data_IF_891247894133
#
_entry.id   IF_891247894133
#
_cell.length_a   1.000
_cell.length_b   1.000
_cell.length_c   1.000
_cell.angle_alpha   90.00
_cell.angle_beta   90.00
_cell.angle_gamma   90.00
#
_symmetry.space_group_name_H-M   'P 1'
#
loop_
_entity.id
_entity.type
_entity.pdbx_description
1 polymer ?
#
# COMPACT_ATOMS: atom_id res chain seq x y z
N UNK A 1 44.83 7.14 18.03
CA UNK A 1 43.72 7.61 17.65
C UNK A 1 43.77 6.96 15.96
N UNK A 2 44.62 6.89 15.06
CA UNK A 2 44.54 6.07 14.16
C UNK A 2 43.81 5.03 13.75
N UNK A 3 43.71 3.62 15.09
CA UNK A 3 42.83 2.22 14.75
C UNK A 3 41.99 2.93 14.78
N UNK A 4 40.80 3.89 15.34
CA UNK A 4 39.53 4.14 15.30
C UNK A 4 39.30 4.53 13.84
N UNK A 5 40.19 5.21 13.48
CA UNK A 5 39.67 6.52 12.42
C UNK A 5 40.12 5.12 11.30
N UNK A 6 40.59 3.88 10.90
CA UNK A 6 41.11 2.93 10.28
C UNK A 6 39.40 2.16 10.14
N UNK A 7 39.21 1.79 11.56
CA UNK A 7 37.83 1.01 11.99
C UNK A 7 36.68 1.79 11.19
N UNK A 8 36.37 3.26 11.42
CA UNK A 8 34.86 3.79 11.33
C UNK A 8 35.62 3.83 9.27
N UNK A 9 36.56 4.05 8.67
CA UNK A 9 36.95 3.87 7.37
C UNK A 9 36.41 2.29 6.33
N UNK A 10 36.98 1.20 7.28
CA UNK A 10 36.62 0.29 6.96
C UNK A 10 34.91 -0.08 7.00
N UNK A 11 33.72 0.23 8.10
CA UNK A 11 32.79 -0.08 8.26
C UNK A 11 31.99 0.80 7.25
N UNK A 12 32.41 2.24 6.83
CA UNK A 12 31.69 3.01 6.14
C UNK A 12 31.80 2.32 4.50
N UNK A 13 33.28 1.63 4.31
CA UNK A 13 33.16 1.23 3.14
C UNK A 13 32.12 -0.09 3.00
N UNK A 14 32.05 -0.92 3.75
CA UNK A 14 31.33 -1.64 4.63
C UNK A 14 29.75 -1.50 4.03
N UNK A 15 29.28 -0.36 4.49
CA UNK A 15 28.02 0.14 5.00
C UNK A 15 27.79 0.15 3.43
N UNK A 16 28.59 1.03 2.66
CA UNK A 16 28.60 1.38 1.26
C UNK A 16 28.59 0.39 0.50
N UNK A 17 28.77 -0.63 0.27
CA UNK A 17 28.99 -1.63 -0.21
C UNK A 17 28.07 -2.67 0.15
N UNK A 18 27.34 -3.14 1.23
CA UNK A 18 25.97 -3.29 1.49
C UNK A 18 24.73 -2.82 1.11
N UNK A 19 24.95 -1.30 1.33
CA UNK A 19 23.91 -0.46 0.19
C UNK A 19 23.57 -0.45 -1.05
N UNK A 20 24.97 -0.79 -1.54
CA UNK A 20 24.69 -0.92 -2.83
C UNK A 20 24.28 -2.10 -3.49
N UNK A 21 24.93 -3.32 -3.04
CA UNK A 21 24.46 -4.57 -3.01
C UNK A 21 23.16 -5.01 -2.63
N UNK A 22 22.83 -4.36 -1.68
CA UNK A 22 21.17 -5.22 -0.83
C UNK A 22 20.55 -3.97 -0.30
N UNK A 23 20.69 -2.77 -0.97
CA UNK A 23 20.06 -1.24 -0.96
C UNK A 23 18.20 -2.04 -1.19
N UNK A 24 18.36 -2.96 -2.10
CA UNK A 24 17.03 -3.23 -2.21
C UNK A 24 16.68 -4.60 -1.04
N UNK A 25 17.36 -5.01 -0.37
CA UNK A 25 17.05 -6.01 0.66
C UNK A 25 15.48 -5.77 1.60
N UNK A 26 15.30 -4.26 1.54
CA UNK A 26 13.87 -4.39 2.07
C UNK A 26 12.58 -4.70 1.48
N UNK A 27 13.05 -4.83 0.18
CA UNK A 27 12.04 -5.22 -0.38
C UNK A 27 11.31 -6.46 -0.43
N UNK A 28 12.14 -7.51 -0.72
CA UNK A 28 12.17 -8.85 -0.84
C UNK A 28 10.93 -8.88 0.61
N UNK A 29 11.33 -8.68 2.09
CA UNK A 29 10.66 -8.37 3.23
C UNK A 29 9.38 -7.74 3.05
N UNK A 30 9.33 -6.20 2.24
CA UNK A 30 8.21 -5.78 2.07
C UNK A 30 7.26 -6.59 1.24
N UNK A 31 7.91 -7.54 -0.20
CA UNK A 31 7.11 -7.77 -1.10
C UNK A 31 6.55 -8.92 -0.19
N UNK A 32 7.40 -9.83 0.55
CA UNK A 32 6.87 -11.05 1.22
C UNK A 32 5.47 -10.77 2.59
N UNK A 33 5.79 -9.80 2.67
CA UNK A 33 4.47 -8.86 3.84
C UNK A 33 3.18 -8.75 3.00
N UNK A 34 3.95 -8.08 1.40
CA UNK A 34 2.63 -7.75 1.03
C UNK A 34 1.92 -8.87 0.00
N UNK A 35 2.63 -9.96 -0.37
CA UNK A 35 2.18 -10.84 -0.79
C UNK A 35 1.42 -11.72 0.18
N UNK A 36 1.96 -12.05 1.23
CA UNK A 36 1.11 -12.36 2.50
C UNK A 36 0.34 -11.96 2.95
N UNK A 37 -0.27 -10.66 2.74
CA UNK A 37 -1.47 -10.05 2.87
C UNK A 37 -2.50 -10.74 1.72
N UNK A 38 -1.86 -10.35 0.56
CA UNK A 38 -2.43 -10.37 -0.93
C UNK A 38 -3.39 -11.89 -0.73
N UNK A 39 -2.28 -12.63 -0.41
CA UNK A 39 -3.04 -14.55 -0.40
C UNK A 39 -3.76 -14.22 0.70
N UNK A 40 -3.83 -13.88 2.03
CA UNK A 40 -4.73 -13.74 3.32
C UNK A 40 -6.14 -13.38 2.91
N UNK A 41 -6.08 -12.18 2.30
CA UNK A 41 -7.03 -10.97 2.00
C UNK A 41 -7.82 -11.47 0.35
N UNK A 42 -7.75 -12.34 0.33
CA UNK A 42 -7.86 -12.71 -1.17
C UNK A 42 -9.28 -13.01 -1.03
N UNK A 43 -10.82 -12.37 -1.83
CA UNK A 43 -11.77 -12.94 -1.85
C UNK A 43 -12.38 -13.72 -2.80
N UNK A 44 -12.05 -14.92 -3.18
CA UNK A 44 -12.16 -15.63 -4.35
C UNK A 44 -13.87 -15.94 -4.55
N UNK A 45 -14.84 -15.81 -3.89
CA UNK A 45 -15.80 -15.92 -4.23
C UNK A 45 -17.22 -14.73 -3.64
N UNK A 46 -17.32 -13.47 -3.93
CA UNK A 46 -18.47 -12.76 -3.76
C UNK A 46 -20.00 -12.79 -3.82
N UNK A 47 -21.11 -12.48 -3.24
CA UNK A 47 -22.14 -13.05 -3.56
C UNK A 47 -22.81 -11.75 -3.87
N UNK A 48 -23.51 -11.35 -4.97
CA UNK A 48 -24.51 -10.08 -5.12
C UNK A 48 -26.10 -10.25 -5.01
N UNK A 49 -26.60 -10.77 -3.95
CA UNK A 49 -28.03 -11.00 -3.71
C UNK A 49 -27.75 -12.54 -4.23
N UNK A 50 -28.23 -12.70 -5.34
CA UNK A 50 -28.67 -14.48 -5.69
C UNK A 50 -27.32 -14.95 -6.54
N UNK A 51 -26.77 -14.07 -6.85
CA UNK A 51 -25.40 -13.93 -8.20
C UNK A 51 -24.24 -14.38 -7.46
N UNK A 52 -23.82 -15.44 -7.57
CA UNK A 52 -22.14 -15.22 -7.38
C UNK A 52 -21.19 -15.03 -8.04
N UNK A 53 -20.33 -14.34 -7.80
CA UNK A 53 -19.20 -13.33 -8.73
C UNK A 53 -17.82 -14.38 -8.01
N UNK A 54 -17.44 -14.83 -9.60
CA UNK A 54 -16.09 -15.67 -9.03
C UNK A 54 -15.09 -14.80 -9.74
N UNK A 55 -15.34 -14.53 -11.05
CA UNK A 55 -14.28 -13.78 -11.50
C UNK A 55 -13.73 -12.42 -10.52
N UNK A 56 -12.29 -12.22 -10.30
CA UNK A 56 -11.54 -10.90 -9.51
C UNK A 56 -11.71 -9.80 -10.33
N UNK A 57 -11.94 -9.90 -11.90
CA UNK A 57 -12.48 -7.81 -12.05
C UNK A 57 -14.27 -8.17 -11.94
N UNK A 58 -14.29 -9.11 -11.69
CA UNK A 58 -16.33 -8.46 -11.57
C UNK A 58 -16.24 -8.34 -9.98
N UNK A 59 -15.75 -8.77 -9.64
CA UNK A 59 -15.44 -9.05 -7.42
C UNK A 59 -14.78 -7.15 -7.60
N UNK A 60 -14.15 -7.42 -8.07
CA UNK A 60 -13.11 -6.02 -8.22
C UNK A 60 -14.39 -4.68 -8.40
N UNK A 61 -14.84 -4.82 -9.41
CA UNK A 61 -16.04 -3.77 -10.15
C UNK A 61 -16.93 -3.82 -9.36
N UNK A 62 -18.00 -4.78 -8.82
CA UNK A 62 -18.58 -4.58 -7.39
C UNK A 62 -18.37 -4.24 -6.49
N UNK A 63 -17.17 -4.30 -5.65
CA UNK A 63 -16.55 -3.68 -4.66
C UNK A 63 -16.66 -1.86 -4.86
N UNK A 64 -16.05 -1.55 -5.97
CA UNK A 64 -16.01 -0.34 -6.54
C UNK A 64 -17.12 0.27 -6.66
N UNK A 65 -18.41 -0.07 -7.35
CA UNK A 65 -18.97 0.41 -7.36
C UNK A 65 -20.05 0.47 -6.25
N UNK A 66 -20.42 -0.56 -5.41
CA UNK A 66 -20.76 -0.54 -3.98
C UNK A 66 -20.27 0.39 -3.07
N UNK A 67 -18.73 0.50 -2.86
CA UNK A 67 -18.58 1.95 -2.11
C UNK A 67 -18.61 3.14 -2.28
N UNK A 68 -18.57 3.23 -3.96
CA UNK A 68 -18.85 4.73 -4.74
C UNK A 68 -20.15 4.91 -4.34
N UNK A 69 -21.45 3.96 -4.81
CA UNK A 69 -22.43 4.34 -3.91
C UNK A 69 -22.57 4.65 -2.82
N UNK A 70 -22.25 4.04 -1.74
CA UNK A 70 -22.25 4.06 -0.42
C UNK A 70 -21.84 5.14 -0.18
N UNK A 71 -20.57 6.25 -0.34
CA UNK A 71 -19.91 7.06 -0.53
C UNK A 71 -20.16 8.65 -0.91
N UNK A 72 -20.84 8.43 -1.78
CA UNK A 72 -20.92 9.34 -3.22
C UNK A 72 -22.50 9.71 -3.09
N UNK A 73 -23.40 8.63 -2.48
CA UNK A 73 -24.56 8.86 -2.11
C UNK A 73 -24.78 9.48 -1.05
N UNK A 74 -24.36 9.09 -0.14
CA UNK A 74 -24.09 10.14 0.98
C UNK A 74 -23.37 11.90 0.93
N UNK A 75 -23.46 11.99 -0.42
CA UNK A 75 -22.89 14.03 0.16
C UNK A 75 -24.31 14.26 -0.69
N UNK A 76 -25.36 14.30 0.20
CA UNK A 76 -26.74 14.71 0.34
C UNK A 76 -26.32 16.50 0.55
N UNK A 77 -25.42 16.98 1.16
CA UNK A 77 -25.08 17.79 1.52
C UNK A 77 -23.68 17.88 0.66
N UNK A 78 -23.84 19.19 -0.21
CA UNK A 78 -22.25 19.65 -0.66
C UNK A 78 -22.18 20.66 0.87
N UNK A 79 -20.37 20.44 1.00
CA UNK A 79 -19.43 20.69 1.71
C UNK A 79 -19.23 21.88 1.04
N UNK A 80 -19.95 23.04 0.99
CA UNK A 80 -19.23 23.75 0.12
C UNK A 80 -18.50 25.28 0.86
N UNK A 81 -17.27 25.34 0.68
CA UNK A 81 -16.15 26.09 1.69
C UNK A 81 -16.90 27.93 1.74
N UNK A 82 -16.77 28.44 2.88
CA UNK A 82 -17.92 29.76 2.78
C UNK A 82 -16.59 30.51 1.85
N UNK A 83 -17.71 31.24 1.26
CA UNK A 83 -16.87 32.37 0.60
C UNK A 83 -15.95 33.31 0.97
N UNK A 84 -15.88 33.28 2.38
CA UNK A 84 -14.90 34.21 2.97
C UNK A 84 -13.74 33.31 3.49
N UNK A 85 -13.91 31.92 3.04
CA UNK A 85 -12.93 30.98 3.92
C UNK A 85 -11.35 31.59 3.72
N UNK A 86 -11.24 31.67 2.62
CA UNK A 86 -9.54 32.54 2.06
C UNK A 86 -9.46 34.03 3.11
N UNK A 87 -8.25 34.44 3.43
CA UNK A 87 -8.54 36.03 3.38
C UNK A 87 -7.53 36.67 2.67
#
# INVERSE_FOLDING_TARGET
>A
TDIYKSEELFWQRRGGQNWLLKGDANTTYFQAIANGRRRKCAIPFLWDGDVLLRSPDDISTHIYSFYNELFLAELHGAVTLCADFWP
#
